data_IF_665871707052
#
_entry.id   IF_665871707052
#
_cell.length_a   1.000
_cell.length_b   1.000
_cell.length_c   1.000
_cell.angle_alpha   90.00
_cell.angle_beta   90.00
_cell.angle_gamma   90.00
#
_symmetry.space_group_name_H-M   'P 1'
#
loop_
_entity.id
_entity.type
_entity.pdbx_description
1 polymer ?
#
# COMPACT_ATOMS: atom_id res chain seq x y z
N UNK A 1 -7.28 61.70 18.45
CA UNK A 1 -6.59 60.46 18.85
C UNK A 1 -7.15 58.96 18.55
N UNK A 2 -6.13 58.98 17.19
CA UNK A 2 -6.26 57.46 16.06
C UNK A 2 -5.18 57.01 16.47
N UNK A 3 -5.40 55.73 17.43
CA UNK A 3 -4.25 55.04 17.53
C UNK A 3 -4.70 53.90 16.11
N UNK A 4 -3.46 53.94 15.13
CA UNK A 4 -3.06 53.26 14.12
C UNK A 4 -2.40 51.83 14.94
N UNK A 5 -2.99 50.90 15.26
CA UNK A 5 -2.36 49.46 15.69
C UNK A 5 -1.50 48.87 14.18
N UNK A 6 -0.40 49.12 14.28
CA UNK A 6 -0.10 48.53 13.21
C UNK A 6 0.50 47.32 13.92
N UNK A 7 -0.06 46.37 12.77
CA UNK A 7 0.17 44.46 12.88
C UNK A 7 1.63 44.54 12.40
N UNK A 8 2.57 44.14 13.75
CA UNK A 8 3.89 43.53 13.19
C UNK A 8 3.43 41.95 12.39
N UNK A 9 3.66 42.08 11.35
CA UNK A 9 4.38 40.77 10.16
C UNK A 9 5.13 40.97 10.72
N UNK A 10 5.40 39.38 11.94
CA UNK A 10 7.25 38.68 12.08
C UNK A 10 7.67 38.54 10.85
N UNK A 11 8.25 38.89 9.68
CA UNK A 11 8.73 38.28 8.54
C UNK A 11 9.53 37.29 9.22
N UNK A 12 8.70 35.83 8.97
CA UNK A 12 9.25 34.73 8.52
C UNK A 12 10.71 34.77 7.76
N UNK A 13 11.71 34.84 8.06
CA UNK A 13 12.90 33.79 7.35
C UNK A 13 12.60 33.23 5.95
N UNK A 14 12.53 33.09 5.26
CA UNK A 14 12.81 32.21 4.39
C UNK A 14 13.63 30.75 5.03
N UNK A 15 13.07 29.65 4.91
CA UNK A 15 13.99 28.27 5.18
C UNK A 15 14.93 28.20 3.87
N UNK A 16 15.87 27.62 4.49
CA UNK A 16 17.16 27.19 3.32
C UNK A 16 16.56 26.06 2.20
N UNK A 17 17.45 25.78 1.59
CA UNK A 17 17.99 24.47 1.01
C UNK A 17 18.74 23.73 1.79
N UNK A 18 18.90 22.53 2.18
CA UNK A 18 19.63 21.96 2.67
C UNK A 18 20.32 20.87 2.10
N UNK A 19 21.51 19.69 2.10
CA UNK A 19 21.50 18.67 1.02
C UNK A 19 22.54 18.07 2.20
N UNK A 20 21.81 16.55 3.06
CA UNK A 20 22.80 15.77 3.99
C UNK A 20 23.51 14.42 3.00
N UNK A 21 24.28 14.49 3.32
CA UNK A 21 25.29 13.28 2.16
C UNK A 21 26.14 12.41 3.62
N UNK A 22 26.72 11.11 3.20
CA UNK A 22 27.90 10.68 3.56
C UNK A 22 27.27 9.94 5.13
N UNK A 23 27.81 8.99 5.99
CA UNK A 23 27.71 7.98 6.80
C UNK A 23 27.01 9.04 8.16
N UNK A 24 26.87 10.10 8.41
CA UNK A 24 26.46 11.27 9.11
C UNK A 24 25.30 11.98 9.05
N UNK A 25 25.04 11.61 7.55
CA UNK A 25 24.00 12.47 6.85
C UNK A 25 22.83 12.63 7.12
N UNK A 26 22.45 10.76 7.69
CA UNK A 26 20.72 10.87 8.02
C UNK A 26 20.41 11.54 9.32
N UNK A 27 21.50 11.13 10.33
CA UNK A 27 21.64 12.18 12.06
C UNK A 27 21.28 13.66 11.45
N UNK A 28 21.95 13.97 10.64
CA UNK A 28 22.02 15.27 10.50
C UNK A 28 20.68 16.23 9.52
N UNK A 29 20.18 15.38 9.00
CA UNK A 29 18.86 15.49 7.86
C UNK A 29 17.73 15.43 9.21
N UNK A 30 18.04 14.49 10.23
CA UNK A 30 17.34 14.64 11.23
C UNK A 30 16.91 15.52 12.18
N UNK A 31 18.41 16.12 12.76
CA UNK A 31 18.90 17.18 13.60
C UNK A 31 18.35 18.52 13.02
N UNK A 32 18.62 18.74 11.83
CA UNK A 32 18.15 20.21 11.11
C UNK A 32 16.54 20.14 10.23
N UNK A 33 15.86 19.19 10.01
CA UNK A 33 14.99 19.48 9.44
C UNK A 33 13.93 20.21 9.31
N UNK A 34 13.73 20.70 10.39
CA UNK A 34 12.93 21.84 10.78
C UNK A 34 13.31 23.55 10.29
N UNK A 35 14.94 23.57 9.54
CA UNK A 35 15.26 24.31 9.67
C UNK A 35 15.10 24.66 7.87
N UNK A 36 14.76 23.67 6.89
CA UNK A 36 14.86 23.49 5.69
C UNK A 36 13.80 23.04 5.00
N UNK A 37 13.99 24.19 3.78
CA UNK A 37 12.47 24.10 3.20
C UNK A 37 12.54 23.25 1.71
N UNK A 38 13.81 22.59 1.85
CA UNK A 38 13.97 21.75 0.70
C UNK A 38 15.08 20.98 1.55
N UNK A 39 15.33 19.66 1.44
CA UNK A 39 16.21 18.53 2.03
C UNK A 39 16.74 17.69 1.12
N UNK A 40 17.39 17.73 0.66
CA UNK A 40 18.22 16.55 -0.68
C UNK A 40 19.35 15.68 0.56
N UNK A 41 18.59 14.47 0.11
CA UNK A 41 19.27 13.32 0.59
C UNK A 41 19.98 13.01 -0.54
N UNK A 42 21.03 12.99 -0.62
CA UNK A 42 22.36 12.49 -1.45
C UNK A 42 23.23 11.21 -0.94
N UNK A 43 22.69 10.06 -1.75
CA UNK A 43 23.71 8.68 -1.70
C UNK A 43 23.75 9.12 -0.03
N UNK A 44 23.17 8.68 0.99
CA UNK A 44 23.30 7.93 2.21
C UNK A 44 23.28 6.56 2.76
N UNK A 45 24.20 6.66 3.20
CA UNK A 45 24.38 4.98 4.01
C UNK A 45 23.89 5.04 5.54
N UNK A 46 22.17 4.86 5.93
CA UNK A 46 21.82 4.95 6.95
C UNK A 46 22.40 4.11 8.36
N UNK A 47 22.68 4.04 9.07
CA UNK A 47 23.21 3.08 10.47
C UNK A 47 22.10 1.93 10.75
N UNK A 48 22.78 1.11 10.75
CA UNK A 48 22.23 0.09 11.41
C UNK A 48 21.30 0.28 12.38
N UNK A 49 20.42 -0.54 12.34
CA UNK A 49 18.86 -0.19 13.43
C UNK A 49 18.51 1.44 13.60
N UNK A 50 18.69 2.03 12.79
CA UNK A 50 18.16 3.50 12.88
C UNK A 50 17.02 3.78 11.68
N UNK A 51 16.16 4.95 12.52
CA UNK A 51 15.29 5.47 11.31
C UNK A 51 15.96 6.38 10.60
N UNK A 52 15.99 6.69 9.12
CA UNK A 52 16.37 8.06 8.72
C UNK A 52 14.65 8.59 9.08
N UNK A 53 14.71 9.84 10.11
CA UNK A 53 13.53 10.07 10.77
C UNK A 53 13.23 11.98 10.00
N UNK A 54 12.24 11.65 9.01
CA UNK A 54 11.90 12.73 8.64
C UNK A 54 10.53 13.32 8.79
N UNK A 55 10.16 13.08 10.08
CA UNK A 55 8.57 13.27 11.22
C UNK A 55 8.67 14.84 11.16
N UNK A 56 7.47 14.96 11.40
CA UNK A 56 7.57 16.59 12.35
C UNK A 56 8.12 17.48 11.37
N UNK A 57 7.59 17.45 10.13
CA UNK A 57 8.60 18.61 9.06
C UNK A 57 7.49 19.57 9.36
N UNK A 58 8.14 20.88 9.08
CA UNK A 58 7.24 21.82 9.07
C UNK A 58 6.82 22.22 7.59
N UNK A 59 6.00 22.87 7.46
CA UNK A 59 4.45 23.23 6.79
C UNK A 59 5.25 23.39 5.60
N UNK A 60 5.08 22.84 3.88
CA UNK A 60 5.62 23.07 2.55
C UNK A 60 7.00 22.73 2.24
N UNK A 61 7.76 21.66 3.37
CA UNK A 61 8.91 21.17 3.08
C UNK A 61 8.77 20.17 1.78
N UNK A 62 10.45 20.08 0.74
CA UNK A 62 10.40 19.46 0.05
C UNK A 62 11.39 18.47 0.85
N UNK A 63 11.10 17.18 0.08
CA UNK A 63 12.57 16.29 0.60
C UNK A 63 12.46 15.24 -1.11
N UNK A 64 13.93 15.40 -1.19
CA UNK A 64 14.54 14.79 -2.59
C UNK A 64 15.85 13.88 -2.51
N UNK A 65 15.27 12.92 -2.80
CA UNK A 65 16.68 11.61 -2.87
C UNK A 65 17.25 11.80 -3.87
N UNK A 66 18.27 11.52 -3.97
CA UNK A 66 19.23 11.49 -4.76
C UNK A 66 20.47 10.41 -4.78
N UNK A 67 20.91 9.36 -6.11
CA UNK A 67 21.86 8.84 -5.74
C UNK A 67 21.18 7.34 -4.72
N UNK A 68 21.95 6.30 -4.63
CA UNK A 68 21.53 5.39 -3.65
C UNK A 68 21.50 5.67 -2.42
N UNK A 69 20.35 5.38 -1.64
CA UNK A 69 20.46 5.24 -0.24
C UNK A 69 20.17 3.93 0.16
N UNK A 70 20.72 3.52 0.78
CA UNK A 70 21.09 2.39 1.74
C UNK A 70 20.76 2.12 3.10
N UNK A 71 20.70 1.08 3.93
CA UNK A 71 20.63 0.51 5.46
C UNK A 71 21.51 -0.23 5.97
N UNK A 72 22.13 -0.13 6.84
CA UNK A 72 22.60 -1.10 7.46
C UNK A 72 22.28 -2.37 8.25
N UNK A 73 22.62 -3.55 7.87
CA UNK A 73 22.11 -4.81 8.62
C UNK A 73 21.94 -4.28 10.25
N UNK A 74 20.30 -4.72 10.33
CA UNK A 74 20.10 -4.88 11.81
C UNK A 74 18.77 -6.12 12.12
N UNK A 75 18.33 -6.83 12.68
CA UNK A 75 17.45 -7.28 13.11
C UNK A 75 16.59 -6.51 13.78
N UNK A 76 15.76 -5.85 13.30
CA UNK A 76 14.65 -4.70 14.33
C UNK A 76 13.58 -4.20 13.15
N UNK A 77 12.40 -4.31 14.01
CA UNK A 77 11.23 -3.72 13.37
C UNK A 77 10.92 -2.26 12.27
N UNK A 78 11.80 -1.70 12.36
CA UNK A 78 11.59 -0.57 11.38
C UNK A 78 11.03 0.53 12.40
N UNK A 79 10.43 1.32 11.16
CA UNK A 79 10.82 1.43 10.14
C UNK A 79 12.24 2.10 9.63
N UNK A 80 12.73 2.01 8.09
CA UNK A 80 14.12 2.03 7.59
C UNK A 80 13.41 3.84 7.25
N UNK A 81 12.94 4.30 6.66
CA UNK A 81 12.54 5.83 6.45
C UNK A 81 11.09 5.68 7.02
N UNK A 82 10.90 7.22 7.87
CA UNK A 82 9.58 7.84 8.35
C UNK A 82 9.51 9.20 8.08
N UNK A 83 8.41 9.54 7.63
CA UNK A 83 7.60 11.19 7.20
C UNK A 83 6.57 11.43 7.70
N UNK A 84 6.38 13.17 8.22
CA UNK A 84 4.88 13.02 8.34
C UNK A 84 5.22 14.83 8.39
N UNK A 85 4.12 15.37 8.14
CA UNK A 85 3.43 17.09 8.19
C UNK A 85 2.37 17.42 6.97
N UNK A 86 2.63 18.47 7.10
CA UNK A 86 1.44 19.01 6.14
C UNK A 86 2.02 19.95 4.84
N UNK A 87 1.44 19.80 3.44
CA UNK A 87 1.96 20.19 2.62
C UNK A 87 3.40 19.73 2.02
N UNK A 88 3.73 18.45 2.39
CA UNK A 88 4.84 17.89 2.17
C UNK A 88 5.30 16.97 1.17
N UNK A 89 6.24 17.09 0.29
CA UNK A 89 6.13 16.65 -0.82
C UNK A 89 7.54 15.75 -1.22
N UNK A 90 7.47 14.25 -1.60
CA UNK A 90 8.93 13.73 -0.95
C UNK A 90 8.72 13.07 -2.41
N UNK A 91 10.31 13.17 -3.24
CA UNK A 91 10.18 12.68 -4.28
C UNK A 91 11.60 12.14 -4.59
N UNK A 92 11.99 11.66 -5.75
CA UNK A 92 13.57 10.92 -6.25
C UNK A 92 13.97 11.73 -7.15
N UNK A 93 14.95 11.99 -7.36
CA UNK A 93 16.00 13.01 -8.59
C UNK A 93 16.10 11.33 -9.81
N UNK A 94 16.35 11.55 -10.84
CA UNK A 94 16.68 11.17 -12.07
C UNK A 94 17.73 10.29 -11.45
N UNK A 95 17.67 9.12 -11.48
CA UNK A 95 18.44 7.59 -11.17
C UNK A 95 18.72 7.49 -9.72
N UNK A 96 17.94 7.95 -8.83
CA UNK A 96 18.09 7.83 -7.44
C UNK A 96 17.54 6.54 -7.20
N UNK A 97 17.94 5.67 -6.24
CA UNK A 97 17.16 4.73 -5.46
C UNK A 97 17.22 4.58 -4.41
N UNK A 98 16.37 3.53 -3.81
CA UNK A 98 16.55 3.39 -2.40
C UNK A 98 16.38 2.14 -2.43
N UNK A 99 17.59 1.19 -1.83
CA UNK A 99 17.95 0.02 -1.75
C UNK A 99 17.92 -0.36 -0.55
N UNK A 100 17.18 -1.30 -0.02
CA UNK A 100 16.61 -1.87 1.42
C UNK A 100 17.59 -3.12 1.64
N UNK A 101 18.56 -3.89 0.51
CA UNK A 101 19.68 -4.69 0.44
C UNK A 101 18.80 -5.69 0.95
N UNK A 102 17.10 -6.26 1.07
CA UNK A 102 16.50 -7.18 1.71
C UNK A 102 16.93 -8.60 2.00
N UNK A 103 17.52 -9.03 0.65
CA UNK A 103 18.04 -10.39 0.79
C UNK A 103 19.74 -10.11 2.27
N UNK A 104 19.52 -9.64 2.86
CA UNK A 104 19.97 -9.64 4.22
C UNK A 104 19.07 -10.59 5.05
N UNK A 105 17.90 -10.15 5.22
CA UNK A 105 16.81 -10.80 5.91
C UNK A 105 15.93 -11.64 5.70
N UNK A 106 15.85 -11.80 3.90
CA UNK A 106 15.11 -12.82 3.67
C UNK A 106 15.57 -14.28 4.11
N UNK A 107 14.42 -14.61 4.63
CA UNK A 107 14.57 -16.29 5.05
C UNK A 107 13.21 -17.17 5.05
N UNK A 108 12.19 -16.69 3.69
CA UNK A 108 11.38 -17.24 3.32
C UNK A 108 10.17 -17.43 4.62
N UNK A 109 10.00 -16.45 5.21
CA UNK A 109 9.32 -16.87 6.82
C UNK A 109 8.52 -15.54 6.89
N UNK A 110 8.97 -14.34 6.51
CA UNK A 110 7.84 -13.03 6.41
C UNK A 110 8.04 -12.87 8.34
N UNK A 111 6.90 -12.57 8.18
CA UNK A 111 6.54 -12.45 10.04
C UNK A 111 6.51 -13.58 10.50
N UNK A 112 6.58 -15.05 10.45
CA UNK A 112 6.71 -15.97 11.36
C UNK A 112 8.66 -15.97 11.45
N UNK A 113 9.87 -15.56 11.00
CA UNK A 113 11.30 -15.64 10.79
C UNK A 113 11.68 -14.76 12.00
N UNK A 114 12.65 -14.20 11.03
CA UNK A 114 13.58 -13.30 11.95
C UNK A 114 13.17 -11.73 11.92
N UNK A 115 13.30 -10.87 12.87
CA UNK A 115 12.50 -9.52 12.68
C UNK A 115 12.96 -8.71 11.35
N UNK A 116 12.38 -8.45 10.72
CA UNK A 116 12.74 -7.31 9.36
C UNK A 116 11.83 -6.09 9.74
N UNK A 117 12.80 -4.87 9.11
CA UNK A 117 12.31 -3.35 9.43
C UNK A 117 11.11 -3.26 7.99
N UNK A 118 10.15 -2.83 8.45
CA UNK A 118 9.64 -2.27 7.91
C UNK A 118 9.89 -1.44 6.50
N UNK A 119 9.48 -0.52 5.48
CA UNK A 119 10.12 0.24 5.17
C UNK A 119 10.00 1.63 4.99
N UNK A 120 8.99 1.83 4.85
CA UNK A 120 8.43 3.58 4.48
C UNK A 120 7.23 4.02 5.07
N UNK A 121 7.50 4.41 6.24
CA UNK A 121 6.10 5.24 7.22
C UNK A 121 5.64 6.76 6.39
N UNK A 122 4.93 6.17 6.19
CA UNK A 122 3.90 7.57 5.38
C UNK A 122 2.85 7.91 6.53
N UNK A 123 2.93 8.45 7.92
CA UNK A 123 2.14 8.76 8.78
C UNK A 123 1.64 10.34 8.98
N UNK A 124 0.57 10.13 8.85
CA UNK A 124 -0.08 11.93 9.56
C UNK A 124 0.31 12.62 8.79
N UNK A 125 0.37 12.56 6.95
CA UNK A 125 0.81 13.09 6.33
C UNK A 125 -0.86 14.13 5.57
N UNK A 126 -0.90 15.03 5.92
CA UNK A 126 -2.08 16.05 5.23
C UNK A 126 -1.48 16.83 4.08
N UNK A 127 -2.44 16.76 2.71
CA UNK A 127 -2.21 17.79 2.01
C UNK A 127 -1.06 17.25 1.00
N UNK A 128 -0.30 16.16 1.27
CA UNK A 128 0.82 16.03 0.58
C UNK A 128 1.00 15.16 -0.44
N UNK A 129 2.36 14.94 -1.13
CA UNK A 129 2.60 14.26 -1.96
C UNK A 129 3.88 13.14 -2.12
N UNK A 130 3.98 12.18 -2.40
CA UNK A 130 5.14 11.74 -2.70
C UNK A 130 5.10 10.82 -4.20
N UNK A 131 6.14 11.25 -4.61
CA UNK A 131 6.28 10.75 -6.69
C UNK A 131 7.68 10.70 -6.70
N UNK A 132 7.81 9.62 -7.80
CA UNK A 132 8.83 8.80 -8.67
C UNK A 132 9.58 8.58 -7.55
N UNK A 133 9.67 7.74 -6.35
CA UNK A 133 10.28 6.95 -5.54
C UNK A 133 10.53 5.37 -6.51
N UNK A 134 11.79 5.26 -6.38
CA UNK A 134 12.42 3.68 -6.74
C UNK A 134 12.72 3.48 -5.41
N UNK A 135 12.29 2.31 -5.33
CA UNK A 135 12.60 1.19 -3.86
C UNK A 135 12.93 -0.52 -4.17
N UNK A 136 13.80 -0.46 -4.32
CA UNK A 136 14.65 -2.15 -4.56
C UNK A 136 15.35 -2.72 -3.20
N UNK A 137 14.69 -3.91 -3.38
CA UNK A 137 14.76 -5.23 -2.43
C UNK A 137 14.32 -4.73 -1.37
N UNK A 138 13.29 -4.24 -0.77
CA UNK A 138 12.58 -3.97 0.81
C UNK A 138 12.99 -5.43 1.40
N UNK A 139 13.01 -5.49 2.81
CA UNK A 139 13.13 -6.29 3.63
C UNK A 139 11.94 -6.89 3.71
N UNK A 140 11.26 -5.96 4.21
CA UNK A 140 9.44 -6.35 4.51
C UNK A 140 8.66 -5.77 3.69
N UNK A 141 7.44 -5.57 4.24
CA UNK A 141 6.58 -4.67 3.89
C UNK A 141 6.63 -2.88 3.46
N UNK A 142 6.83 -1.91 2.62
CA UNK A 142 7.06 -1.16 1.82
C UNK A 142 6.31 0.29 2.50
N UNK A 143 5.05 0.45 1.59
CA UNK A 143 4.61 1.73 2.26
C UNK A 143 3.17 1.53 3.07
N UNK A 144 4.01 2.06 4.57
CA UNK A 144 3.08 1.94 5.51
C UNK A 144 2.09 3.23 5.50
N UNK A 145 1.09 3.27 5.16
CA UNK A 145 -0.32 4.50 5.16
C UNK A 145 -0.91 4.91 5.87
N UNK A 146 -0.61 5.67 6.96
CA UNK A 146 -1.84 5.77 8.42
C UNK A 146 -2.29 7.21 8.42
N UNK A 147 -3.11 7.36 9.02
CA UNK A 147 -3.34 8.48 9.42
C UNK A 147 -3.92 9.68 8.44
N UNK A 148 -3.54 9.22 7.33
CA UNK A 148 -3.48 10.59 6.16
C UNK A 148 -4.70 11.03 5.76
N UNK A 149 -4.56 12.66 5.09
CA UNK A 149 -5.84 13.60 4.93
C UNK A 149 -4.97 14.02 3.87
N UNK A 150 -5.35 13.46 2.37
CA UNK A 150 -5.25 13.79 1.12
C UNK A 150 -3.84 13.75 1.01
N UNK A 151 -3.77 12.71 0.55
CA UNK A 151 -2.09 12.01 0.18
C UNK A 151 -2.17 11.92 -1.63
N UNK A 152 -1.64 12.43 -2.26
CA UNK A 152 -0.99 11.23 -3.26
C UNK A 152 0.11 10.88 -3.79
N UNK A 153 0.10 10.01 -3.79
CA UNK A 153 1.28 8.73 -4.38
C UNK A 153 1.45 8.65 -5.90
N UNK A 154 2.42 9.23 -6.64
CA UNK A 154 2.76 8.91 -7.75
C UNK A 154 3.71 8.13 -8.47
N UNK A 155 3.65 7.58 -9.43
CA UNK A 155 4.89 6.86 -10.23
C UNK A 155 5.81 6.02 -9.42
N UNK A 156 5.07 5.87 -8.29
CA UNK A 156 6.45 4.61 -7.67
C UNK A 156 6.27 3.68 -8.44
N UNK A 157 7.87 3.09 -8.02
CA UNK A 157 8.38 1.92 -8.55
C UNK A 157 8.81 0.83 -7.05
N UNK A 158 8.63 -0.32 -6.80
CA UNK A 158 8.93 -1.24 -5.74
C UNK A 158 9.13 -2.14 -6.24
N UNK A 159 10.26 -2.89 -6.18
CA UNK A 159 11.36 -4.08 -6.64
C UNK A 159 11.51 -4.85 -5.90
N UNK A 160 11.05 -6.44 -5.73
CA UNK A 160 11.24 -7.07 -4.78
C UNK A 160 11.77 -8.16 -5.65
N UNK A 161 11.40 -8.37 -6.88
CA UNK A 161 11.33 -9.22 -7.64
C UNK A 161 12.73 -10.55 -7.28
N UNK A 162 14.02 -9.86 -6.58
CA UNK A 162 14.89 -11.16 -5.93
C UNK A 162 14.31 -11.59 -5.29
N UNK A 163 13.63 -11.12 -4.47
CA UNK A 163 13.07 -12.19 -3.05
C UNK A 163 12.31 -13.12 -3.57
N UNK A 164 11.79 -13.79 -5.22
CA UNK A 164 11.53 -14.28 -5.73
C UNK A 164 12.36 -15.77 -5.87
N UNK A 165 13.62 -15.42 -6.21
CA UNK A 165 14.90 -16.15 -5.80
C UNK A 165 14.49 -17.32 -4.61
N UNK A 166 14.59 -18.96 -4.80
CA UNK A 166 14.17 -19.30 -3.81
C UNK A 166 13.26 -19.42 -2.68
N UNK A 167 12.35 -18.16 -3.30
CA UNK A 167 11.37 -18.40 -2.44
C UNK A 167 11.09 -17.91 -0.88
N UNK A 168 12.48 -16.61 -0.86
CA UNK A 168 13.06 -15.91 0.24
C UNK A 168 12.43 -14.96 0.77
N UNK A 169 11.54 -14.31 -0.08
CA UNK A 169 11.19 -13.16 -0.23
C UNK A 169 9.48 -13.51 0.42
N UNK A 170 8.94 -12.49 1.83
CA UNK A 170 7.87 -12.90 2.10
C UNK A 170 7.36 -11.49 2.31
N UNK A 171 5.87 -11.39 2.71
CA UNK A 171 5.72 -10.11 3.11
C UNK A 171 6.06 -8.73 2.99
N UNK A 172 6.00 -8.75 1.32
CA UNK A 172 6.99 -7.32 0.63
C UNK A 172 5.51 -6.78 0.21
N UNK A 173 4.85 -6.30 1.05
CA UNK A 173 3.52 -5.40 0.10
C UNK A 173 3.96 -4.03 0.21
N UNK A 174 3.21 -4.20 -0.82
CA UNK A 174 3.96 -2.75 -2.03
C UNK A 174 2.86 -1.52 -1.16
N UNK A 175 1.77 -1.62 -0.54
CA UNK A 175 1.14 -0.27 0.05
C UNK A 175 -0.10 -1.15 1.09
N UNK A 176 0.29 -0.44 2.31
CA UNK A 176 -0.67 -1.32 2.96
C UNK A 176 -1.39 0.41 3.83
N UNK A 177 -2.60 0.26 3.77
CA UNK A 177 -3.26 1.70 4.35
C UNK A 177 -4.55 1.21 5.37
N UNK A 178 -4.25 1.72 6.09
CA UNK A 178 -5.04 2.25 7.13
C UNK A 178 -5.92 3.28 7.60
N UNK A 179 -6.32 3.67 8.73
CA UNK A 179 -7.08 5.00 8.82
C UNK A 179 -6.53 6.05 8.19
N UNK A 180 -6.80 6.13 7.15
CA UNK A 180 -6.68 7.05 6.00
C UNK A 180 -7.88 7.63 5.34
N UNK A 181 -8.03 9.14 4.96
CA UNK A 181 -8.74 9.56 4.20
C UNK A 181 -8.33 10.02 2.82
N UNK A 182 -8.71 9.70 1.85
CA UNK A 182 -8.51 10.54 0.34
C UNK A 182 -6.81 10.50 0.23
N UNK A 183 -6.89 9.23 -0.23
CA UNK A 183 -5.48 8.78 -0.71
C UNK A 183 -6.01 8.23 -2.16
N UNK A 184 -4.79 8.74 -2.82
CA UNK A 184 -4.66 8.50 -4.74
C UNK A 184 -3.33 8.25 -4.62
N UNK A 185 -3.01 6.91 -4.88
CA UNK A 185 -2.52 6.49 -5.95
C UNK A 185 -2.28 5.92 -7.36
N UNK A 186 -1.16 6.58 -7.98
CA UNK A 186 -1.41 6.58 -9.78
C UNK A 186 -0.08 6.02 -10.18
N UNK A 187 0.25 5.04 -10.88
CA UNK A 187 0.59 4.91 -12.05
C UNK A 187 2.14 4.03 -11.15
N UNK A 188 1.69 3.63 -10.29
CA UNK A 188 2.33 2.45 -9.69
C UNK A 188 3.23 1.23 -10.29
N UNK A 189 4.30 1.01 -10.17
CA UNK A 189 4.52 -0.80 -10.50
C UNK A 189 5.44 -1.34 -9.29
N UNK A 190 4.37 -2.47 -9.19
CA UNK A 190 5.68 -3.23 -7.70
C UNK A 190 5.13 -4.86 -8.43
N UNK A 191 6.66 -5.05 -8.30
CA UNK A 191 7.08 -6.72 -8.16
C UNK A 191 7.29 -7.05 -6.43
N UNK A 192 6.48 -7.92 -6.62
CA UNK A 192 6.92 -8.42 -4.97
C UNK A 192 5.92 -9.77 -5.07
N UNK A 193 5.81 -10.11 -3.24
CA UNK A 193 5.66 -11.54 -2.44
C UNK A 193 4.58 -11.38 -1.80
N UNK A 194 3.82 -9.95 -1.25
CA UNK A 194 2.48 -10.19 -0.87
C UNK A 194 1.35 -9.22 -1.53
N UNK A 195 0.33 -8.30 -1.04
CA UNK A 195 -0.53 -7.71 -1.32
C UNK A 195 0.27 -6.89 -2.51
N UNK A 196 -0.13 -6.27 -3.48
CA UNK A 196 -0.05 -4.46 -4.60
C UNK A 196 -0.51 -3.61 -3.12
N UNK A 197 -1.85 -3.70 -2.99
CA UNK A 197 -2.15 -2.95 -2.27
C UNK A 197 -3.43 -3.44 -1.25
N UNK A 198 -2.88 -3.34 0.05
CA UNK A 198 -3.80 -3.78 1.28
C UNK A 198 -4.46 -2.74 1.73
N UNK A 199 -5.61 -2.69 1.62
CA UNK A 199 -6.35 -1.50 2.08
C UNK A 199 -7.35 -2.13 3.53
N UNK A 200 -6.65 -2.03 4.68
CA UNK A 200 -7.44 -2.34 6.06
C UNK A 200 -8.42 -1.74 6.47
N UNK A 201 -8.11 -0.40 6.32
CA UNK A 201 -9.08 0.83 6.47
C UNK A 201 -8.85 1.95 6.20
N UNK A 202 -10.23 2.78 5.92
CA UNK A 202 -10.08 4.18 5.34
C UNK A 202 -10.95 4.24 4.29
N UNK A 203 -11.28 5.96 4.25
CA UNK A 203 -12.15 6.58 3.58
C UNK A 203 -11.87 6.88 1.87
N UNK A 204 -12.38 6.67 0.87
CA UNK A 204 -12.27 7.41 -0.54
C UNK A 204 -10.66 7.23 -0.96
N UNK A 205 -10.12 6.06 -1.06
CA UNK A 205 -9.15 5.68 -1.42
C UNK A 205 -9.04 4.88 -2.99
N UNK A 206 -8.06 5.66 -3.94
CA UNK A 206 -8.34 5.56 -5.20
C UNK A 206 -6.97 4.53 -5.99
N UNK A 207 -6.74 3.70 -6.40
CA UNK A 207 -5.60 3.27 -6.99
C UNK A 207 -5.77 2.80 -8.48
N UNK A 208 -4.58 3.58 -9.36
CA UNK A 208 -5.02 3.65 -10.48
C UNK A 208 -4.18 3.50 -11.55
N UNK A 209 -3.98 2.65 -12.94
CA UNK A 209 -2.99 3.11 -13.93
C UNK A 209 -1.73 2.24 -13.22
N UNK A 210 -2.14 0.94 -12.47
CA UNK A 210 -1.29 0.20 -11.54
C UNK A 210 -0.54 -1.16 -12.56
N UNK A 211 0.66 -1.83 -12.28
CA UNK A 211 1.49 -2.98 -12.64
C UNK A 211 2.01 -3.56 -11.54
N UNK A 212 0.79 -4.43 -11.19
CA UNK A 212 0.94 -5.58 -9.91
C UNK A 212 1.55 -6.79 -10.43
N UNK A 213 2.46 -7.32 -10.03
CA UNK A 213 3.55 -8.96 -10.50
C UNK A 213 3.97 -9.46 -9.53
N UNK A 214 3.94 -10.86 -9.41
CA UNK A 214 4.25 -11.66 -8.48
C UNK A 214 3.74 -12.29 -7.03
N UNK A 215 3.13 -10.78 -6.32
CA UNK A 215 2.29 -11.33 -5.53
C UNK A 215 0.98 -11.64 -5.03
N UNK A 216 0.20 -10.80 -4.51
CA UNK A 216 -1.17 -11.42 -4.03
C UNK A 216 -2.06 -10.38 -4.38
N UNK A 217 -2.24 -9.44 -5.10
CA UNK A 217 -2.85 -8.51 -5.86
C UNK A 217 -3.72 -7.17 -5.21
N UNK A 218 -4.68 -7.31 -5.97
CA UNK A 218 -5.51 -5.81 -5.04
C UNK A 218 -6.97 -6.15 -4.46
N UNK A 219 -6.39 -6.17 -2.98
CA UNK A 219 -7.00 -6.35 -1.76
C UNK A 219 -7.72 -5.35 -1.06
N UNK A 220 -8.68 -5.52 -0.42
CA UNK A 220 -9.64 -5.10 0.47
C UNK A 220 -9.20 -5.82 1.95
N UNK A 221 -8.25 -5.62 2.89
CA UNK A 221 -8.81 -5.84 3.93
C UNK A 221 -6.91 -6.75 4.21
N UNK A 222 -7.23 -7.16 5.53
CA UNK A 222 -7.88 -8.28 5.86
C UNK A 222 -8.65 -6.83 6.66
N UNK A 223 -10.11 -6.79 6.85
CA UNK A 223 -11.23 -5.78 7.53
C UNK A 223 -11.11 -6.45 9.00
N UNK A 224 -11.45 -5.95 10.36
CA UNK A 224 -11.69 -6.72 11.40
C UNK A 224 -10.34 -6.89 12.21
N UNK A 225 -10.27 -6.88 13.35
CA UNK A 225 -9.39 -7.00 14.29
C UNK A 225 -8.28 -5.85 15.34
N UNK A 226 -8.91 -4.50 14.20
CA UNK A 226 -8.20 -3.33 14.55
C UNK A 226 -9.26 -2.56 15.42
N UNK A 227 -8.54 -1.52 15.54
CA UNK A 227 -9.32 -0.04 16.19
C UNK A 227 -10.04 0.77 15.36
N UNK A 228 -9.51 0.56 13.82
CA UNK A 228 -10.44 1.28 12.92
C UNK A 228 -10.81 -0.29 11.44
N UNK A 229 -12.36 -0.59 11.69
CA UNK A 229 -12.18 -1.73 10.58
C UNK A 229 -13.23 -1.13 9.33
N UNK A 230 -13.39 -0.01 8.94
CA UNK A 230 -14.29 0.55 8.11
C UNK A 230 -13.37 1.25 6.91
N UNK A 231 -13.63 0.51 5.71
CA UNK A 231 -13.18 0.26 4.51
C UNK A 231 -14.93 0.93 3.82
N UNK A 232 -14.40 2.22 3.22
CA UNK A 232 -15.76 2.73 2.58
C UNK A 232 -15.11 3.93 1.89
N UNK A 233 -15.51 3.13 0.07
CA UNK A 233 -15.77 4.54 -1.24
C UNK A 233 -13.97 3.94 -1.66
N UNK A 234 -13.66 2.75 -2.02
CA UNK A 234 -12.54 2.48 -2.54
C UNK A 234 -12.75 2.14 -4.24
N UNK A 235 -11.83 2.83 -4.98
CA UNK A 235 -11.59 2.10 -6.20
C UNK A 235 -9.90 1.91 -6.65
N UNK A 236 -10.00 0.87 -7.42
CA UNK A 236 -9.38 0.33 -8.23
C UNK A 236 -9.46 0.27 -9.94
N UNK A 237 -8.45 0.91 -10.38
CA UNK A 237 -8.97 1.20 -11.94
C UNK A 237 -7.97 1.15 -12.80
N UNK A 238 -8.44 0.51 -14.23
CA UNK A 238 -7.40 0.62 -15.07
C UNK A 238 -6.09 -0.29 -14.97
N UNK A 239 -5.68 -1.28 -14.40
CA UNK A 239 -4.74 -1.85 -13.41
C UNK A 239 -4.24 -3.56 -14.10
N UNK A 240 -3.13 -3.36 -14.13
CA UNK A 240 -2.67 -5.25 -14.20
C UNK A 240 -2.42 -5.62 -13.50
N UNK A 241 -2.93 -7.02 -13.49
CA UNK A 241 -2.23 -8.09 -12.07
C UNK A 241 -1.74 -9.15 -12.48
N UNK A 242 -0.58 -9.71 -12.43
CA UNK A 242 0.08 -10.87 -13.34
C UNK A 242 0.84 -11.61 -12.43
N UNK A 243 1.22 -12.73 -13.15
CA UNK A 243 1.47 -13.77 -12.41
C UNK A 243 1.16 -13.80 -10.46
N UNK A 244 0.22 -13.55 -10.27
CA UNK A 244 0.08 -13.10 -8.52
C UNK A 244 -1.01 -14.14 -8.11
N UNK A 245 -0.66 -14.48 -7.03
CA UNK A 245 -1.44 -15.46 -6.17
C UNK A 245 -2.87 -15.38 -6.55
N UNK A 246 -3.60 -13.92 -6.02
CA UNK A 246 -5.25 -13.22 -6.65
C UNK A 246 -4.81 -12.27 -7.40
N UNK A 247 -5.95 -11.71 -7.71
CA UNK A 247 -5.66 -10.69 -8.76
C UNK A 247 -7.07 -9.52 -7.65
N UNK A 248 -8.03 -9.43 -7.76
CA UNK A 248 -8.93 -9.03 -7.39
C UNK A 248 -9.50 -9.76 -5.82
N UNK A 249 -9.28 -9.07 -4.51
CA UNK A 249 -9.53 -9.93 -3.25
C UNK A 249 -10.43 -8.24 -2.66
N UNK A 250 -11.07 -9.31 -1.48
CA UNK A 250 -12.16 -8.59 -0.27
C UNK A 250 -11.92 -9.71 0.80
N UNK A 251 -11.19 -9.73 1.91
CA UNK A 251 -10.52 -10.54 3.08
C UNK A 251 -11.36 -9.76 4.37
N UNK A 252 -11.96 -10.28 4.65
CA UNK A 252 -12.75 -9.95 6.50
C UNK A 252 -12.48 -11.27 7.29
N UNK A 253 -12.05 -10.50 8.55
CA UNK A 253 -11.66 -11.85 9.40
C UNK A 253 -12.75 -12.12 9.95
N UNK A 254 -12.82 -13.65 10.25
CA UNK A 254 -14.12 -14.56 10.56
C UNK A 254 -14.35 -14.26 12.45
N UNK A 255 -15.35 -14.18 12.94
CA UNK A 255 -15.94 -13.67 13.69
C UNK A 255 -15.58 -12.12 14.35
N UNK A 256 -15.04 -11.41 13.65
CA UNK A 256 -14.76 -10.13 13.94
C UNK A 256 -15.98 -9.02 13.22
N UNK A 257 -15.93 -7.62 13.44
CA UNK A 257 -16.82 -6.51 13.54
C UNK A 257 -16.37 -5.63 12.66
N UNK A 258 -17.01 -4.82 11.54
CA UNK A 258 -16.25 -3.80 10.70
C UNK A 258 -17.68 -3.31 9.61
N UNK A 259 -17.33 -2.87 8.87
CA UNK A 259 -18.00 -2.53 7.12
C UNK A 259 -16.72 -2.50 6.25
N UNK A 260 -17.48 -3.06 5.52
CA UNK A 260 -16.55 -3.07 3.52
C UNK A 260 -17.91 -2.30 2.48
N UNK A 261 -17.75 -1.25 2.31
CA UNK A 261 -19.05 -0.76 1.35
C UNK A 261 -18.77 0.25 0.15
N UNK A 262 -19.13 0.13 -0.50
CA UNK A 262 -18.93 1.19 -2.03
C UNK A 262 -17.48 0.44 -2.51
N UNK A 263 -16.80 -0.57 -2.60
CA UNK A 263 -15.60 -0.79 -3.55
C UNK A 263 -16.03 -1.18 -5.08
N UNK A 264 -15.17 -0.21 -5.71
CA UNK A 264 -14.86 -0.72 -7.37
C UNK A 264 -13.95 -1.26 -7.24
N UNK A 265 -14.06 -2.39 -8.26
CA UNK A 265 -12.83 -2.63 -8.94
C UNK A 265 -13.41 -2.41 -10.59
N UNK A 266 -12.89 -1.87 -11.43
CA UNK A 266 -12.75 -1.59 -12.62
C UNK A 266 -11.62 -1.42 -14.05
N UNK A 267 -12.04 -1.89 -14.71
CA UNK A 267 -11.19 -2.36 -15.88
C UNK A 267 -9.99 -2.76 -15.80
N UNK A 268 -9.90 -4.08 -15.15
CA UNK A 268 -8.79 -4.69 -14.32
C UNK A 268 -8.21 -5.81 -15.50
N UNK A 269 -7.24 -6.09 -15.65
CA UNK A 269 -6.57 -7.18 -16.44
C UNK A 269 -5.83 -8.49 -16.01
N UNK A 270 -6.20 -9.64 -15.86
CA UNK A 270 -5.77 -10.38 -15.08
C UNK A 270 -4.96 -11.25 -16.15
N UNK A 271 -3.68 -11.85 -15.46
CA UNK A 271 -2.91 -13.13 -16.17
C UNK A 271 -2.38 -13.38 -15.42
N UNK A 272 -2.46 -14.81 -15.87
CA UNK A 272 -1.69 -15.65 -14.76
C UNK A 272 -1.64 -15.59 -13.39
N UNK A 273 -3.16 -15.62 -12.79
CA UNK A 273 -3.45 -16.03 -11.38
C UNK A 273 -3.49 -17.10 -11.00
N UNK A 274 -2.45 -17.58 -9.85
CA UNK A 274 -2.04 -19.01 -9.65
C UNK A 274 -3.10 -19.45 -8.68
N UNK A 275 -4.28 -18.80 -8.19
CA UNK A 275 -5.25 -19.38 -7.17
C UNK A 275 -6.51 -18.96 -7.40
N UNK A 276 -7.03 -17.57 -7.43
CA UNK A 276 -8.22 -16.88 -7.76
C UNK A 276 -7.51 -15.93 -8.60
N UNK A 277 -8.56 -15.37 -9.61
CA UNK A 277 -8.55 -14.51 -10.10
C UNK A 277 -9.65 -13.40 -9.55
N UNK A 278 -10.17 -13.54 -8.85
CA UNK A 278 -11.56 -12.79 -8.05
C UNK A 278 -11.90 -13.87 -6.65
N UNK A 279 -11.15 -13.51 -5.64
CA UNK A 279 -11.62 -14.08 -4.15
C UNK A 279 -12.69 -13.00 -3.21
N UNK A 280 -13.67 -13.30 -2.65
CA UNK A 280 -14.19 -12.33 -1.65
C UNK A 280 -14.47 -13.12 -0.71
N UNK A 281 -14.30 -13.48 0.34
CA UNK A 281 -14.52 -14.18 1.97
C UNK A 281 -14.16 -13.44 2.86
N UNK A 282 -15.44 -13.98 3.72
CA UNK A 282 -15.51 -13.65 5.02
C UNK A 282 -15.12 -14.61 6.00
N UNK A 283 -14.49 -15.32 5.87
CA UNK A 283 -13.68 -16.56 6.60
C UNK A 283 -12.18 -16.71 7.10
N UNK A 284 -11.40 -15.33 6.48
CA UNK A 284 -10.24 -15.28 6.65
C UNK A 284 -9.87 -15.32 8.05
N UNK A 285 -8.71 -16.10 8.42
CA UNK A 285 -8.30 -16.34 9.43
C UNK A 285 -9.23 -16.75 10.22
N UNK A 286 -9.94 -17.79 9.71
CA UNK A 286 -11.27 -18.90 10.41
C UNK A 286 -11.39 -19.64 9.81
N UNK A 287 -12.74 -20.48 10.49
CA UNK A 287 -13.23 -22.18 9.27
C UNK A 287 -14.18 -22.08 8.96
N UNK A 288 -14.76 -20.62 9.16
CA UNK A 288 -16.39 -20.40 8.43
C UNK A 288 -16.26 -18.78 8.22
N UNK A 289 -17.21 -18.64 7.02
CA UNK A 289 -17.74 -17.21 7.07
C UNK A 289 -18.71 -16.58 8.10
N UNK A 290 -18.51 -15.36 8.71
CA UNK A 290 -19.17 -14.65 9.40
C UNK A 290 -19.99 -13.59 8.76
N UNK A 291 -20.86 -13.09 9.61
CA UNK A 291 -21.49 -12.24 9.26
C UNK A 291 -21.36 -10.42 9.85
N UNK A 292 -20.35 -10.34 10.88
CA UNK A 292 -20.00 -9.12 11.47
C UNK A 292 -19.36 -8.12 10.51
N UNK A 293 -18.84 -8.48 9.48
CA UNK A 293 -17.87 -7.60 8.76
C UNK A 293 -19.00 -7.55 7.60
N UNK A 294 -20.36 -7.06 7.19
CA UNK A 294 -20.92 -6.50 6.11
C UNK A 294 -19.90 -6.22 4.48
N UNK A 295 -19.99 -6.86 3.70
CA UNK A 295 -19.72 -6.30 2.27
C UNK A 295 -20.89 -5.62 1.30
N UNK A 296 -21.13 -4.81 1.79
CA UNK A 296 -21.93 -4.66 0.38
C UNK A 296 -21.92 -2.78 -0.72
N UNK A 297 -22.34 -2.79 -1.53
CA UNK A 297 -22.16 -2.37 -2.94
C UNK A 297 -21.07 -2.13 -3.39
N UNK A 298 -20.60 -3.57 -3.73
CA UNK A 298 -19.20 -4.61 -4.46
C UNK A 298 -19.85 -3.48 -6.30
N UNK A 299 -18.88 -3.28 -6.62
CA UNK A 299 -18.87 -2.99 -8.28
C UNK A 299 -17.88 -3.81 -9.15
N UNK A 300 -18.15 -4.93 -9.67
CA UNK A 300 -16.64 -5.12 -10.66
C UNK A 300 -17.29 -4.59 -11.56
N UNK A 301 -16.30 -3.97 -12.36
CA UNK A 301 -16.80 -3.69 -14.27
C UNK A 301 -15.81 -3.23 -15.40
N UNK A 302 -15.50 -4.63 -15.86
CA UNK A 302 -14.57 -4.96 -17.01
C UNK A 302 -13.63 -5.42 -15.90
N UNK A 303 -13.97 -6.83 -15.46
CA UNK A 303 -12.85 -7.60 -15.31
C UNK A 303 -12.41 -8.57 -15.91
N UNK A 304 -11.14 -8.78 -16.37
CA UNK A 304 -11.20 -9.50 -17.59
C UNK A 304 -9.43 -10.06 -17.59
N UNK A 305 -9.64 -11.70 -18.18
CA UNK A 305 -8.29 -12.41 -17.97
C UNK A 305 -8.20 -13.86 -17.95
N UNK A 306 -7.08 -14.02 -17.32
CA UNK A 306 -7.24 -15.36 -17.33
C UNK A 306 -6.46 -15.91 -15.93
N UNK A 307 -6.85 -17.19 -15.34
CA UNK A 307 -5.80 -18.05 -13.82
C UNK A 307 -5.11 -19.39 -14.75
N UNK A 308 -4.24 -19.85 -13.99
CA UNK A 308 -3.54 -20.97 -14.05
C UNK A 308 -4.41 -22.14 -14.35
N UNK A 309 -4.42 -23.34 -15.00
CA UNK A 309 -5.28 -24.33 -15.04
C UNK A 309 -5.43 -25.26 -14.02
N UNK A 310 -5.04 -24.74 -12.57
CA UNK A 310 -4.47 -25.71 -12.02
C UNK A 310 -4.90 -24.42 -10.68
N UNK A 311 -5.42 -23.64 -10.85
CA UNK A 311 -6.33 -22.81 -9.96
C UNK A 311 -7.33 -23.19 -9.22
N UNK A 312 -7.55 -22.58 -7.70
CA UNK A 312 -8.76 -23.05 -7.22
C UNK A 312 -9.48 -22.52 -7.42
N UNK A 313 -10.31 -21.59 -8.11
CA UNK A 313 -11.19 -20.76 -8.93
C UNK A 313 -10.86 -19.93 -9.90
N UNK A 314 -11.55 -19.88 -10.60
CA UNK A 314 -11.54 -18.23 -11.41
C UNK A 314 -12.50 -17.08 -10.32
N UNK A 315 -13.05 -17.70 -9.85
CA UNK A 315 -14.12 -16.20 -8.91
C UNK A 315 -14.40 -17.70 -7.63
N UNK A 316 -13.80 -16.88 -6.71
CA UNK A 316 -14.53 -18.04 -5.30
C UNK A 316 -15.18 -16.86 -4.33
N UNK A 317 -16.22 -17.46 -3.87
CA UNK A 317 -17.23 -16.13 -3.23
C UNK A 317 -17.72 -16.96 -1.46
N UNK A 318 -17.17 -16.13 -1.02
CA UNK A 318 -17.13 -17.11 0.63
C UNK A 318 -18.20 -16.28 1.80
N UNK A 319 -19.57 -15.92 1.82
CA UNK A 319 -19.77 -14.91 2.37
C UNK A 319 -21.29 -15.96 3.58
N UNK A 320 -21.04 -14.39 4.88
CA UNK A 320 -21.96 -15.23 5.67
C UNK A 320 -23.48 -14.73 5.33
N UNK A 321 -24.22 -15.74 5.82
CA UNK A 321 -26.00 -15.51 5.90
C UNK A 321 -26.40 -13.94 5.74
N UNK A 322 -26.63 -13.09 4.71
CA UNK A 322 -27.13 -12.06 4.46
C UNK A 322 -26.09 -10.74 4.61
N UNK A 323 -25.10 -10.76 4.48
CA UNK A 323 -23.75 -9.99 4.52
C UNK A 323 -23.17 -10.07 3.96
N UNK A 324 -23.21 -10.13 2.22
CA UNK A 324 -22.94 -9.59 1.45
C UNK A 324 -24.21 -9.25 0.39
N UNK A 325 -24.21 -7.91 -0.07
CA UNK A 325 -25.60 -7.39 -0.98
C UNK A 325 -25.31 -6.46 -1.78
N UNK A 326 -26.18 -6.27 -2.76
CA UNK A 326 -25.90 -4.96 -3.35
C UNK A 326 -24.78 -5.04 -4.65
N UNK A 327 -24.85 -6.06 -5.23
CA UNK A 327 -23.18 -5.85 -5.76
C UNK A 327 -23.88 -6.20 -7.42
N UNK A 328 -22.75 -5.55 -8.09
CA UNK A 328 -23.07 -4.83 -9.64
C UNK A 328 -21.90 -5.82 -10.63
N UNK A 329 -22.38 -6.48 -11.38
CA UNK A 329 -21.03 -7.28 -12.00
C UNK A 329 -21.68 -6.78 -13.59
N UNK A 330 -20.41 -6.16 -14.05
CA UNK A 330 -20.81 -6.24 -15.59
C UNK A 330 -19.47 -5.94 -16.06
N UNK A 331 -19.23 -6.67 -17.80
CA UNK A 331 -17.67 -6.99 -18.04
C UNK A 331 -16.59 -8.05 -17.72
N UNK A 332 -17.47 -9.44 -16.61
CA UNK A 332 -16.45 -9.48 -15.81
C UNK A 332 -16.32 -11.33 -16.52
N UNK A 333 -14.76 -10.97 -16.92
CA UNK A 333 -14.80 -12.38 -18.08
C UNK A 333 -13.33 -12.91 -17.79
N UNK A 334 -13.23 -14.60 -16.87
CA UNK A 334 -12.53 -14.71 -16.49
C UNK A 334 -12.22 -16.43 -17.06
N UNK A 335 -10.70 -16.62 -17.56
CA UNK A 335 -10.66 -18.19 -18.24
C UNK A 335 -10.00 -19.30 -17.39
N UNK A 336 -9.88 -20.14 -17.28
CA UNK A 336 -8.57 -20.80 -16.89
C UNK A 336 -9.37 -22.68 -15.93
N UNK A 337 -9.50 -21.45 -14.81
CA UNK A 337 -10.38 -22.48 -14.09
C UNK A 337 -11.81 -22.06 -13.70
N UNK A 338 -12.76 -23.10 -13.26
CA UNK A 338 -14.06 -23.29 -12.85
C UNK A 338 -14.36 -21.88 -11.59
N UNK A 339 -15.89 -22.00 -11.47
CA UNK A 339 -16.48 -20.75 -10.73
C UNK A 339 -16.61 -21.42 -9.18
N UNK A 340 -16.51 -20.92 -8.35
CA UNK A 340 -16.95 -21.57 -6.84
C UNK A 340 -17.46 -20.46 -6.13
N UNK A 341 -19.17 -21.08 -5.81
CA UNK A 341 -20.01 -19.43 -4.91
C UNK A 341 -20.05 -20.73 -4.27
N UNK A 342 -20.17 -20.31 -2.92
CA UNK A 342 -20.77 -20.74 -1.79
C UNK A 342 -22.60 -20.76 -1.90
N UNK A 343 -22.44 -18.99 -1.72
CA UNK A 343 -23.86 -19.05 -0.80
C UNK A 343 -25.16 -18.40 -1.84
N UNK A 344 -26.28 -19.12 -1.70
CA UNK A 344 -27.29 -19.73 -2.44
C UNK A 344 -28.03 -18.35 -3.21
N UNK A 345 -27.26 -17.20 -2.29
CA UNK A 345 -28.40 -15.78 -3.12
C UNK A 345 -27.24 -14.82 -4.04
N UNK A 346 -26.31 -15.33 -4.13
CA UNK A 346 -25.14 -15.06 -5.05
C UNK A 346 -25.05 -15.61 -6.37
N UNK A 347 -25.53 -17.10 -6.37
CA UNK A 347 -26.00 -18.09 -7.45
C UNK A 347 -27.23 -17.39 -7.71
N UNK A 348 -27.41 -16.39 -8.05
CA UNK A 348 -28.02 -15.83 -8.74
C UNK A 348 -27.58 -14.32 -9.78
N UNK A 349 -26.91 -14.80 -9.20
CA UNK A 349 -25.91 -13.25 -10.06
C UNK A 349 -25.35 -14.78 -11.58
N UNK A 350 -25.45 -14.42 -12.56
CA UNK A 350 -25.36 -15.24 -13.59
C UNK A 350 -24.14 -16.00 -14.36
N UNK A 351 -23.15 -15.17 -13.46
CA UNK A 351 -21.36 -15.54 -13.61
C UNK A 351 -21.49 -16.76 -12.60
N UNK A 352 -22.01 -17.54 -11.16
CA UNK A 352 -22.08 -18.69 -10.51
C UNK A 352 -23.03 -19.78 -10.95
N UNK A 353 -23.70 -19.51 -12.18
CA UNK A 353 -24.56 -20.85 -12.87
C UNK A 353 -23.73 -21.31 -14.13
#
# INVERSE_FOLDING_TARGET
>A
MHRQIATILAGVSARDSCVFSGSDGAASASASKADCATITLSALTVPSGTTLDLTDLSDGTSVVFEGTTTWEYAEWDGPLFAVSGSSITVSGADGHELDGQGALWWDGEGDDGISKPKFFQAHDLTDSTIENINIVNPPHQVFSINGCQTLTVSGVTIDASDGDADDLGANTDCFDIGSSDSVTITGATCYNQDDCVAVNSGTNIIFSGGYCSGGHGLSIGSVGGRDDNTVDTVTFSDSQVIDSQQAVRIKTISGDTGTVNAITYKDITISGATDYGVIITQAYDGDEATTGVPITGLVLDGVTGTVSSDADAAIFIDCGDGSCSDWTWSGVDLTGADNDCTNQWIKKLTLCE
#
